data_IF_815699437715
#
_entry.id   IF_815699437715
#
_cell.length_a   1.000
_cell.length_b   1.000
_cell.length_c   1.000
_cell.angle_alpha   90.00
_cell.angle_beta   90.00
_cell.angle_gamma   90.00
#
_symmetry.space_group_name_H-M   'P 1'
#
loop_
_entity.id
_entity.type
_entity.pdbx_description
1 polymer ?
#
# COMPACT_ATOMS: atom_id res chain seq x y z
N UNK A 1 -16.67 17.13 10.32
CA UNK A 1 -17.46 16.56 10.39
C UNK A 1 -17.78 15.60 8.95
N UNK A 2 -17.76 14.36 9.27
CA UNK A 2 -17.90 13.71 8.19
C UNK A 2 -19.48 13.70 7.25
N UNK A 3 -19.13 13.91 5.74
CA UNK A 3 -20.25 14.48 4.88
C UNK A 3 -20.41 13.57 4.54
N UNK A 4 -21.98 13.04 3.64
CA UNK A 4 -22.22 11.70 3.23
C UNK A 4 -21.38 12.14 1.64
N UNK A 5 -21.12 13.28 1.23
CA UNK A 5 -20.02 13.15 0.00
C UNK A 5 -18.75 12.62 0.78
N UNK A 6 -18.42 12.78 2.07
CA UNK A 6 -16.86 12.57 1.84
C UNK A 6 -17.06 10.96 1.74
N UNK A 7 -17.97 10.42 2.45
CA UNK A 7 -17.91 9.04 2.62
C UNK A 7 -18.68 8.49 1.67
N UNK A 8 -19.03 9.34 0.76
CA UNK A 8 -19.20 8.64 -0.75
C UNK A 8 -17.93 8.49 -1.74
N UNK A 9 -17.30 9.30 -1.30
CA UNK A 9 -15.58 9.51 -1.97
C UNK A 9 -14.59 8.42 -1.67
N UNK A 10 -14.78 8.50 -0.26
CA UNK A 10 -14.02 7.30 0.45
C UNK A 10 -14.28 5.65 0.09
N UNK A 11 -15.87 6.03 -0.21
CA UNK A 11 -16.15 4.34 -0.42
C UNK A 11 -16.20 4.44 -2.02
N UNK A 12 -16.30 5.18 -2.90
CA UNK A 12 -15.43 5.08 -4.37
C UNK A 12 -14.00 4.82 -4.40
N UNK A 13 -13.21 5.91 -3.89
CA UNK A 13 -12.14 5.95 -3.93
C UNK A 13 -11.35 4.76 -3.80
N UNK A 14 -11.93 3.97 -2.39
CA UNK A 14 -11.70 3.18 -1.62
C UNK A 14 -11.76 1.86 -2.86
N UNK A 15 -13.15 1.39 -3.56
CA UNK A 15 -13.21 0.47 -3.92
C UNK A 15 -12.45 0.60 -5.59
N UNK A 16 -11.98 1.67 -6.07
CA UNK A 16 -10.72 2.40 -7.28
C UNK A 16 -9.72 1.73 -6.87
N UNK A 17 -9.07 1.84 -5.26
CA UNK A 17 -7.85 1.38 -4.61
C UNK A 17 -7.94 -0.37 -4.39
N UNK A 18 -8.64 -1.02 -4.50
CA UNK A 18 -9.07 -2.28 -4.37
C UNK A 18 -9.03 -2.98 -5.65
N UNK A 19 -9.39 -2.42 -6.61
CA UNK A 19 -9.44 -2.80 -8.25
C UNK A 19 -7.96 -2.79 -8.42
N UNK A 20 -7.09 -1.52 -7.93
CA UNK A 20 -5.64 -1.36 -8.80
C UNK A 20 -5.06 -2.43 -7.88
N UNK A 21 -5.35 -2.81 -6.67
CA UNK A 21 -4.37 -3.49 -5.85
C UNK A 21 -4.73 -5.18 -6.36
N UNK A 22 -6.01 -5.43 -6.43
CA UNK A 22 -6.56 -6.72 -7.58
C UNK A 22 -5.54 -7.13 -8.69
N UNK A 23 -5.50 -6.09 -9.60
CA UNK A 23 -4.97 -5.69 -10.76
C UNK A 23 -3.09 -6.13 -10.85
N UNK A 24 -2.65 -5.19 -9.53
CA UNK A 24 -1.17 -5.32 -9.47
C UNK A 24 -0.65 -7.13 -8.91
N UNK A 25 -1.48 -6.95 -8.08
CA UNK A 25 -1.75 -8.77 -7.56
C UNK A 25 -1.42 -9.66 -8.38
N UNK A 26 -2.41 -9.94 -9.37
CA UNK A 26 -2.44 -10.70 -10.61
C UNK A 26 -1.06 -10.56 -11.69
N UNK A 27 -1.12 -9.69 -11.97
CA UNK A 27 -0.47 -8.88 -13.48
C UNK A 27 1.20 -9.88 -12.64
N UNK A 28 1.42 -9.41 -11.25
CA UNK A 28 2.61 -9.63 -10.52
C UNK A 28 2.60 -11.31 -10.98
N UNK A 29 1.74 -12.10 -10.06
CA UNK A 29 1.69 -13.43 -10.07
C UNK A 29 2.03 -13.60 -11.65
N UNK A 30 1.41 -13.55 -12.33
CA UNK A 30 1.72 -14.04 -13.92
C UNK A 30 2.69 -13.73 -14.72
N UNK A 31 3.55 -12.63 -13.65
CA UNK A 31 4.72 -11.97 -14.82
C UNK A 31 5.98 -12.35 -14.03
N UNK A 32 5.94 -12.77 -12.40
CA UNK A 32 7.19 -12.66 -11.86
C UNK A 32 7.04 -13.96 -11.03
N UNK A 33 5.90 -14.99 -11.03
CA UNK A 33 5.94 -15.99 -10.53
C UNK A 33 5.50 -16.31 -9.25
N UNK A 34 5.80 -17.18 -8.14
CA UNK A 34 5.70 -17.59 -7.22
C UNK A 34 5.71 -16.65 -5.78
N UNK A 35 7.25 -15.64 -6.41
CA UNK A 35 7.37 -14.63 -5.20
C UNK A 35 6.62 -13.96 -4.85
N UNK A 36 5.65 -13.35 -3.79
CA UNK A 36 4.92 -12.45 -3.77
C UNK A 36 5.31 -10.98 -3.91
N UNK A 37 5.67 -10.39 -5.37
CA UNK A 37 6.08 -8.93 -5.62
C UNK A 37 4.81 -8.29 -5.92
N UNK A 38 3.69 -8.65 -6.35
CA UNK A 38 2.58 -7.50 -6.37
C UNK A 38 2.04 -7.36 -4.84
N UNK A 39 2.32 -7.75 -3.66
CA UNK A 39 1.63 -7.34 -2.19
C UNK A 39 3.09 -6.27 -1.89
N UNK A 40 4.17 -6.36 -2.38
CA UNK A 40 5.50 -6.02 -1.32
C UNK A 40 5.22 -4.67 -2.24
N UNK A 41 4.95 -4.62 -3.88
CA UNK A 41 4.68 -3.08 -4.72
C UNK A 41 3.53 -2.48 -4.20
N UNK A 42 2.41 -2.92 -3.89
CA UNK A 42 1.13 -2.18 -3.67
C UNK A 42 1.60 -1.51 -2.28
N UNK A 43 2.18 -2.44 -1.04
CA UNK A 43 2.22 -2.10 0.16
C UNK A 43 3.62 -0.45 0.16
N UNK A 44 4.49 -0.70 -0.61
CA UNK A 44 5.62 0.35 -0.70
C UNK A 44 5.12 1.61 -1.33
N UNK A 45 4.06 1.29 -2.42
CA UNK A 45 3.10 2.29 -3.03
C UNK A 45 2.45 3.06 -2.13
N UNK A 46 1.73 2.32 -1.17
CA UNK A 46 1.00 2.82 0.25
C UNK A 46 1.15 3.59 1.11
N UNK A 47 2.97 3.30 1.31
CA UNK A 47 3.50 3.79 2.21
C UNK A 47 4.23 5.39 1.84
N UNK A 48 4.33 5.25 0.31
CA UNK A 48 4.90 6.24 -0.48
C UNK A 48 3.93 7.25 -0.59
N UNK A 49 3.22 7.04 -1.02
CA UNK A 49 1.95 7.90 -1.72
C UNK A 49 0.90 8.27 -0.40
N UNK A 50 0.99 7.59 0.87
CA UNK A 50 0.45 7.86 2.24
C UNK A 50 1.20 8.95 3.12
N UNK A 51 2.65 8.26 3.16
CA UNK A 51 3.82 9.71 3.58
C UNK A 51 3.45 11.21 3.17
N UNK A 52 3.72 11.03 1.87
CA UNK A 52 3.43 12.33 0.86
C UNK A 52 2.41 13.14 1.04
N UNK A 53 1.14 12.35 1.07
CA UNK A 53 0.05 13.20 1.57
C UNK A 53 0.01 13.64 2.98
N UNK A 54 0.71 13.34 3.04
CA UNK A 54 0.90 13.84 4.89
C UNK A 54 1.89 14.57 5.27
N UNK A 55 2.89 14.73 4.88
CA UNK A 55 4.02 15.74 4.73
C UNK A 55 4.08 16.68 3.92
N UNK A 56 3.16 16.84 2.62
CA UNK A 56 2.55 17.79 1.71
C UNK A 56 1.72 18.15 2.56
N UNK A 57 1.49 18.50 4.09
CA UNK A 57 0.27 19.17 4.47
C UNK A 57 -1.37 19.32 3.46
N UNK A 58 -1.97 18.25 2.43
CA UNK A 58 -2.86 18.28 1.89
C UNK A 58 -4.08 18.19 2.99
N UNK A 59 -4.89 18.91 2.20
CA UNK A 59 -6.23 19.07 3.27
C UNK A 59 -6.97 17.86 3.73
N UNK A 60 -7.48 18.20 5.06
CA UNK A 60 -8.33 16.93 5.38
C UNK A 60 -9.50 16.59 4.51
N UNK A 61 -10.23 17.39 3.73
CA UNK A 61 -11.04 16.45 2.86
C UNK A 61 -10.39 15.57 2.00
N UNK A 62 -9.54 16.12 0.67
CA UNK A 62 -9.21 15.11 -0.24
C UNK A 62 -7.91 13.79 0.48
N UNK A 63 -7.42 14.42 1.60
CA UNK A 63 -6.51 13.40 2.39
C UNK A 63 -7.03 12.39 2.84
N UNK A 64 -8.33 12.50 3.47
CA UNK A 64 -9.29 11.62 3.71
C UNK A 64 -10.05 10.65 2.26
N UNK A 65 -10.21 10.91 1.41
CA UNK A 65 -10.69 10.32 0.25
C UNK A 65 -9.68 9.72 -0.26
N UNK A 66 -8.74 10.07 -0.62
CA UNK A 66 -7.30 10.01 -0.99
C UNK A 66 -6.24 8.97 -0.27
N UNK A 67 -6.26 9.64 0.66
CA UNK A 67 -5.52 8.46 1.67
C UNK A 67 -6.42 7.91 2.24
N UNK A 68 -7.25 7.44 3.04
CA UNK A 68 -8.08 7.12 3.74
C UNK A 68 -9.16 5.64 2.70
N UNK A 69 -8.87 6.33 1.41
CA UNK A 69 -9.90 5.34 0.36
C UNK A 69 -9.01 4.59 -0.14
N UNK A 70 -8.32 5.49 -1.34
CA UNK A 70 -7.48 4.80 -2.10
C UNK A 70 -6.14 4.27 -1.69
N UNK A 71 -5.46 4.67 -0.98
CA UNK A 71 -4.28 4.79 -0.72
C UNK A 71 -4.65 3.54 0.77
N UNK A 72 -5.54 3.98 1.72
CA UNK A 72 -5.95 2.75 2.51
C UNK A 72 -6.43 1.35 2.09
N UNK A 73 -6.68 1.17 0.53
CA UNK A 73 -7.47 0.38 0.00
C UNK A 73 -6.28 -0.93 -0.53
N UNK A 74 -5.07 0.27 -0.87
CA UNK A 74 -3.74 -0.10 -1.97
C UNK A 74 -3.48 -0.98 -1.15
N UNK A 75 -2.75 -0.40 0.14
CA UNK A 75 -2.01 -1.46 0.92
C UNK A 75 -2.97 -2.56 1.81
N UNK A 76 -2.18 -3.61 2.22
CA UNK A 76 -2.59 -4.91 2.63
C UNK A 76 -1.80 -5.64 3.47
N UNK A 77 -2.18 -5.47 4.75
CA UNK A 77 -1.89 -6.72 5.83
C UNK A 77 -2.29 -7.74 5.42
N UNK A 78 -3.69 -7.55 5.31
CA UNK A 78 -4.17 -9.46 5.33
C UNK A 78 -3.51 -10.28 4.36
N UNK A 79 -3.27 -9.94 3.23
CA UNK A 79 -2.12 -10.66 2.00
C UNK A 79 -1.33 -11.03 2.35
N UNK A 80 -0.23 -10.32 2.72
CA UNK A 80 1.37 -10.02 3.29
C UNK A 80 1.01 -11.46 4.63
N UNK A 81 -0.11 -11.62 5.29
CA UNK A 81 -0.04 -12.73 6.67
C UNK A 81 -0.51 -13.66 5.98
N UNK A 82 -1.65 -13.97 4.64
CA UNK A 82 -1.99 -14.64 4.27
C UNK A 82 -0.78 -15.94 3.14
N UNK A 83 -0.21 -14.70 2.88
CA UNK A 83 1.02 -15.15 1.82
C UNK A 83 1.90 -15.46 2.78
N UNK A 84 2.56 -15.11 3.92
CA UNK A 84 3.71 -15.95 5.27
C UNK A 84 3.01 -17.41 5.39
N UNK A 85 1.46 -17.23 5.48
CA UNK A 85 1.17 -18.34 6.20
C UNK A 85 1.00 -19.91 5.04
N UNK A 86 0.95 -19.42 3.73
CA UNK A 86 0.97 -19.91 2.60
C UNK A 86 2.35 -20.55 2.25
N UNK A 87 3.23 -19.66 2.76
CA UNK A 87 5.06 -20.23 2.01
C UNK A 87 5.36 -21.09 3.37
N UNK A 88 4.93 -20.94 4.80
CA UNK A 88 5.09 -21.33 5.58
C UNK A 88 4.70 -23.14 5.45
N UNK A 89 3.40 -23.00 4.68
CA UNK A 89 2.85 -24.51 4.96
C UNK A 89 3.49 -25.22 3.34
N UNK A 90 4.22 -24.45 2.47
CA UNK A 90 5.18 -24.97 1.94
C UNK A 90 6.84 -24.88 2.15
N UNK A 91 7.01 -24.85 3.38
CA UNK A 91 8.37 -25.16 4.09
C UNK A 91 9.48 -23.84 3.44
N UNK A 92 8.91 -23.18 3.03
CA UNK A 92 9.70 -21.78 2.18
C UNK A 92 10.08 -20.72 3.42
N UNK A 93 10.81 -21.06 4.29
CA UNK A 93 11.08 -20.11 5.46
C UNK A 93 12.28 -19.56 5.08
N UNK A 94 13.29 -19.61 3.75
CA UNK A 94 14.28 -18.77 3.56
C UNK A 94 13.43 -17.44 2.64
N UNK A 95 12.10 -17.48 2.03
CA UNK A 95 11.31 -17.11 1.21
C UNK A 95 10.52 -16.28 2.79
N UNK A 96 10.28 -16.65 3.32
CA UNK A 96 9.42 -15.84 4.32
C UNK A 96 10.22 -14.66 4.71
N UNK A 97 11.92 -15.16 5.39
CA UNK A 97 12.20 -14.04 6.21
C UNK A 97 12.99 -13.14 4.83
N UNK A 98 12.79 -13.46 3.85
CA UNK A 98 13.20 -12.80 2.37
C UNK A 98 12.02 -11.82 2.65
N UNK A 99 10.83 -11.84 2.48
CA UNK A 99 10.03 -11.28 2.03
C UNK A 99 9.19 -10.20 3.20
N UNK A 100 9.14 -10.37 4.60
CA UNK A 100 9.48 -10.17 5.58
C UNK A 100 10.56 -8.65 5.56
N UNK A 101 11.51 -9.00 5.76
CA UNK A 101 13.04 -8.00 5.40
C UNK A 101 12.37 -6.82 4.68
N UNK A 102 12.68 -7.37 3.38
CA UNK A 102 11.69 -6.68 2.21
C UNK A 102 10.91 -5.60 2.43
N UNK A 103 9.68 -6.14 2.90
CA UNK A 103 8.72 -5.48 3.20
C UNK A 103 8.71 -4.67 3.94
N UNK A 104 10.06 -4.71 5.16
CA UNK A 104 10.21 -3.52 6.29
C UNK A 104 10.65 -2.87 5.09
N UNK A 105 12.61 -2.98 5.04
CA UNK A 105 13.34 -2.21 4.21
C UNK A 105 12.34 -1.69 3.31
N UNK A 106 12.43 -1.83 2.36
CA UNK A 106 11.25 -0.96 1.25
C UNK A 106 10.00 -0.42 1.79
N UNK A 107 8.76 -0.40 2.76
CA UNK A 107 8.11 0.09 3.33
C UNK A 107 8.83 1.37 4.32
N UNK A 108 9.83 1.30 4.74
CA UNK A 108 10.70 2.28 5.69
C UNK A 108 11.23 3.55 4.45
N UNK A 109 11.84 2.70 3.62
CA UNK A 109 12.46 3.39 2.31
C UNK A 109 11.41 4.50 1.57
N UNK A 110 10.53 3.49 1.33
CA UNK A 110 9.05 4.40 1.20
C UNK A 110 8.58 5.57 1.72
N UNK A 111 8.45 5.42 3.15
CA UNK A 111 7.63 6.25 3.79
C UNK A 111 8.81 7.64 3.93
N UNK A 112 9.95 7.14 4.13
CA UNK A 112 11.57 8.31 4.37
C UNK A 112 11.52 9.22 3.27
N UNK A 113 11.44 8.57 1.50
CA UNK A 113 11.32 9.32 0.38
C UNK A 113 9.99 10.49 0.47
N UNK A 114 8.82 9.40 1.00
CA UNK A 114 7.68 10.15 1.02
C UNK A 114 7.83 11.45 1.67
N UNK A 115 7.83 11.21 3.02
CA UNK A 115 7.96 12.59 3.87
C UNK A 115 8.82 13.52 2.97
N UNK A 116 9.94 13.52 2.81
CA UNK A 116 10.80 14.68 2.32
C UNK A 116 10.56 15.35 1.13
N UNK A 117 9.77 14.04 -0.06
CA UNK A 117 9.25 14.96 -1.09
C UNK A 117 8.36 15.40 -0.75
N UNK A 118 6.89 15.28 0.27
CA UNK A 118 5.88 15.95 0.69
C UNK A 118 5.90 17.29 1.24
N UNK A 119 7.40 17.14 2.25
CA UNK A 119 7.97 18.10 2.88
C UNK A 119 8.31 19.44 2.06
N UNK A 120 9.04 19.18 0.60
CA UNK A 120 9.86 19.68 -0.52
C UNK A 120 8.50 20.15 -1.30
N UNK A 121 7.51 19.58 -1.23
CA UNK A 121 6.48 20.25 -1.88
C UNK A 121 5.71 21.23 -1.39
N UNK A 122 5.75 21.32 0.06
CA UNK A 122 4.60 21.92 1.07
C UNK A 122 5.64 23.12 1.19
N UNK A 123 7.25 23.24 1.13
CA UNK A 123 7.79 24.39 1.44
C UNK A 123 7.79 25.42 0.06
#
# INVERSE_FOLDING_TARGET
>A
MLTIRALAEVFLLGGIGALARFAVLVFAAQRFGAFPFGILAVNTLAALIGSFLVAAAIPAEPLLAVGGGFVGSLGTLSSLCSEIIAMHKLGKHEEIVLFVVLSLATGIAATLIGLEAGEAYHA
#
